data_IF_117909582937
#
_entry.id   IF_117909582937
#
_cell.length_a   1.000
_cell.length_b   1.000
_cell.length_c   1.000
_cell.angle_alpha   90.00
_cell.angle_beta   90.00
_cell.angle_gamma   90.00
#
_symmetry.space_group_name_H-M   'P 1'
#
loop_
_entity.id
_entity.type
_entity.pdbx_description
1 polymer ?
#
# COMPACT_ATOMS: atom_id res chain seq x y z
N UNK A 1 -17.23 -10.63 23.28
CA UNK A 1 -16.32 -11.14 23.22
C UNK A 1 -15.11 -11.50 22.35
N UNK A 2 -15.80 -11.67 21.01
CA UNK A 2 -15.61 -12.06 19.53
C UNK A 2 -15.57 -11.06 18.82
N UNK A 3 -16.73 -9.86 19.09
CA UNK A 3 -16.33 -8.35 18.86
C UNK A 3 -15.08 -7.75 19.02
N UNK A 4 -14.48 -8.00 20.21
CA UNK A 4 -13.30 -7.31 20.77
C UNK A 4 -12.17 -7.95 20.32
N UNK A 5 -12.16 -9.08 20.19
CA UNK A 5 -10.85 -9.87 19.38
C UNK A 5 -10.78 -9.19 18.23
N UNK A 6 -11.85 -9.47 17.63
CA UNK A 6 -11.49 -8.82 16.12
C UNK A 6 -11.21 -7.02 16.21
N UNK A 7 -11.32 -6.82 16.40
CA UNK A 7 -10.93 -5.57 16.67
C UNK A 7 -9.65 -5.18 16.99
N UNK A 8 -8.71 -6.30 17.84
CA UNK A 8 -7.70 -6.23 18.85
C UNK A 8 -6.77 -6.94 17.43
N UNK A 9 -7.17 -7.68 16.94
CA UNK A 9 -6.49 -8.77 15.42
C UNK A 9 -6.43 -7.42 14.18
N UNK A 10 -7.32 -6.79 14.03
CA UNK A 10 -7.40 -5.69 12.94
C UNK A 10 -5.90 -4.58 13.24
N UNK A 11 -6.18 -4.38 14.92
CA UNK A 11 -5.63 -3.20 15.60
C UNK A 11 -3.82 -3.49 15.23
N UNK A 12 -3.65 -4.89 15.49
CA UNK A 12 -2.05 -5.02 15.47
C UNK A 12 -1.70 -5.96 14.02
N UNK A 13 -2.68 -5.97 13.57
CA UNK A 13 -1.98 -6.05 12.00
C UNK A 13 -1.46 -5.01 11.22
N UNK A 14 -2.24 -3.94 11.37
CA UNK A 14 -1.73 -2.48 11.20
C UNK A 14 -0.38 -2.24 11.45
N UNK A 15 -0.08 -2.68 12.73
CA UNK A 15 1.33 -1.66 13.37
C UNK A 15 2.31 -2.58 12.61
N UNK A 16 2.28 -3.44 12.04
CA UNK A 16 3.21 -4.11 11.43
C UNK A 16 3.91 -3.85 9.64
N UNK A 17 2.74 -3.26 9.11
CA UNK A 17 2.80 -2.85 7.67
C UNK A 17 4.35 -1.80 7.67
N UNK A 18 5.84 -1.76 7.11
CA UNK A 18 6.40 -0.74 7.70
C UNK A 18 7.27 -0.62 5.96
N UNK A 19 8.28 0.30 5.95
CA UNK A 19 8.54 0.74 4.98
C UNK A 19 9.44 -0.53 4.37
N UNK A 20 10.07 -1.59 4.82
CA UNK A 20 10.86 -2.89 4.68
C UNK A 20 9.40 -3.77 3.41
N UNK A 21 8.06 -3.73 4.13
CA UNK A 21 7.18 -4.29 3.31
C UNK A 21 6.79 -3.51 2.22
N UNK A 22 6.94 -1.99 2.15
CA UNK A 22 6.71 -1.42 1.11
C UNK A 22 8.05 -1.59 -0.45
N UNK A 23 8.77 -1.28 0.37
CA UNK A 23 10.25 -1.72 -0.31
C UNK A 23 10.02 -3.21 -0.91
N UNK A 24 9.67 -4.08 -0.43
CA UNK A 24 9.95 -5.55 -1.25
C UNK A 24 8.76 -5.41 -2.18
N UNK A 25 7.18 -5.09 -1.66
CA UNK A 25 5.96 -5.11 -2.29
C UNK A 25 6.91 -4.17 -3.81
N UNK A 26 7.30 -3.07 -3.98
CA UNK A 26 7.39 -2.07 -4.70
C UNK A 26 8.14 -3.07 -5.66
N UNK A 27 9.59 -3.77 -5.27
CA UNK A 27 10.60 -4.55 -6.17
C UNK A 27 9.66 -5.44 -6.83
N UNK A 28 8.85 -6.56 -6.19
CA UNK A 28 8.39 -7.75 -6.43
C UNK A 28 7.26 -7.25 -7.69
N UNK A 29 6.77 -6.23 -7.58
CA UNK A 29 5.51 -5.75 -8.14
C UNK A 29 6.55 -5.11 -9.72
N UNK A 30 7.10 -4.65 -9.60
CA UNK A 30 8.24 -4.00 -10.59
C UNK A 30 8.73 -5.39 -11.55
N UNK A 31 8.86 -6.19 -10.77
CA UNK A 31 9.86 -7.29 -11.41
C UNK A 31 8.56 -8.19 -12.04
N UNK A 32 7.38 -8.40 -11.93
CA UNK A 32 6.30 -8.95 -12.44
C UNK A 32 5.65 -8.57 -13.02
N UNK A 33 5.73 -6.66 -13.13
CA UNK A 33 5.02 -6.29 -14.10
C UNK A 33 5.94 -6.36 -15.79
N UNK A 34 7.35 -6.00 -15.52
CA UNK A 34 8.47 -5.87 -16.16
C UNK A 34 8.57 -7.51 -17.02
N UNK A 35 8.60 -8.61 -15.73
CA UNK A 35 9.43 -10.28 -16.59
C UNK A 35 7.89 -10.84 -16.65
N UNK A 36 7.11 -11.34 -15.83
CA UNK A 36 5.50 -12.30 -15.84
C UNK A 36 5.55 -12.69 -17.32
N UNK A 37 4.73 -13.69 -17.43
CA UNK A 37 4.61 -14.19 -18.46
C UNK A 37 3.12 -15.50 -18.57
N UNK A 38 2.99 -15.85 -17.32
CA UNK A 38 1.57 -16.66 -16.89
C UNK A 38 0.81 -15.78 -16.26
N UNK A 39 -0.48 -16.07 -16.23
CA UNK A 39 -1.85 -15.92 -15.41
C UNK A 39 -1.57 -15.89 -13.73
N UNK A 40 -0.80 -17.07 -13.37
CA UNK A 40 -0.32 -17.02 -12.49
C UNK A 40 0.10 -16.21 -11.82
N UNK A 41 1.30 -16.08 -12.41
CA UNK A 41 2.73 -14.52 -11.67
C UNK A 41 1.18 -13.41 -11.97
N UNK A 42 0.67 -13.44 -13.01
CA UNK A 42 0.05 -12.52 -13.12
C UNK A 42 -1.47 -11.84 -11.69
N UNK A 43 -1.74 -13.09 -11.45
CA UNK A 43 -2.32 -13.19 -10.14
C UNK A 43 -1.72 -12.51 -8.83
N UNK A 44 -0.54 -13.07 -9.04
CA UNK A 44 0.53 -12.78 -7.71
C UNK A 44 0.57 -11.28 -7.51
N UNK A 45 1.10 -10.49 -8.97
CA UNK A 45 1.48 -9.17 -8.81
C UNK A 45 0.38 -8.70 -8.29
N UNK A 46 -1.19 -8.70 -8.75
CA UNK A 46 -2.01 -8.10 -8.33
C UNK A 46 -2.61 -8.53 -7.01
N UNK A 47 -2.07 -9.72 -6.12
CA UNK A 47 -2.12 -9.97 -4.93
C UNK A 47 -1.33 -9.08 -4.15
N UNK A 48 -0.02 -8.89 -4.60
CA UNK A 48 0.85 -7.96 -3.73
C UNK A 48 0.45 -6.50 -4.31
N UNK A 49 0.30 -6.28 -5.01
CA UNK A 49 -0.61 -4.68 -5.28
C UNK A 49 -1.94 -4.73 -3.87
N UNK A 50 -2.82 -5.90 -4.12
CA UNK A 50 -3.81 -5.55 -3.04
C UNK A 50 -3.49 -5.27 -1.84
N UNK A 51 -1.92 -6.26 -1.55
CA UNK A 51 -1.34 -6.50 -0.48
C UNK A 51 -1.01 -5.06 -0.13
N UNK A 52 -0.02 -3.97 -0.96
CA UNK A 52 -0.03 -2.87 -0.28
C UNK A 52 -1.01 -1.91 -0.25
N UNK A 53 -2.17 -1.86 -1.53
CA UNK A 53 -2.92 -1.32 -0.91
C UNK A 53 -3.87 -1.20 0.42
N UNK A 54 -3.92 -2.24 0.88
CA UNK A 54 -4.31 -2.41 2.54
C UNK A 54 -3.81 -2.14 3.25
N UNK A 55 -2.10 -2.33 3.04
CA UNK A 55 -1.23 -2.07 4.28
C UNK A 55 -0.89 -0.82 4.54
N UNK A 56 -0.80 0.18 3.48
CA UNK A 56 -1.31 1.65 3.17
C UNK A 56 -2.38 2.25 4.24
N UNK A 57 -3.71 1.24 3.67
CA UNK A 57 -4.90 1.97 4.37
C UNK A 57 -4.59 1.78 5.72
N UNK A 58 -3.96 0.63 6.44
CA UNK A 58 -3.79 0.28 7.57
C UNK A 58 -2.92 1.33 8.28
N UNK A 59 -1.65 1.99 7.67
CA UNK A 59 -0.83 2.98 8.46
C UNK A 59 -1.69 4.01 8.17
N UNK A 60 -2.50 4.46 7.63
CA UNK A 60 -3.44 5.65 7.51
C UNK A 60 -4.17 5.91 8.58
N UNK A 61 -5.06 4.51 9.12
CA UNK A 61 -6.08 4.27 10.56
C UNK A 61 -5.44 4.41 11.42
N UNK A 62 -4.49 4.05 11.59
CA UNK A 62 -3.44 3.97 12.78
C UNK A 62 -2.87 5.36 12.94
N UNK A 63 -2.57 6.42 11.86
CA UNK A 63 -1.97 7.58 11.82
C UNK A 63 -3.37 8.99 12.31
N UNK A 64 -4.27 8.09 11.93
CA UNK A 64 -5.60 9.10 12.55
C UNK A 64 -5.97 9.01 13.88
N UNK A 65 -5.76 8.28 14.39
CA UNK A 65 -5.90 7.82 15.59
C UNK A 65 -5.88 8.97 16.65
N UNK A 66 -6.08 9.64 18.04
CA UNK A 66 -5.99 10.58 18.55
C UNK A 66 -5.20 10.40 19.44
N UNK A 67 -4.46 9.37 19.53
CA UNK A 67 -2.68 9.19 20.83
C UNK A 67 -2.00 8.09 19.47
N UNK A 68 -1.67 9.15 18.61
CA UNK A 68 -0.63 8.32 17.53
C UNK A 68 0.76 8.10 18.20
N UNK A 69 1.08 6.78 18.94
CA UNK A 69 2.16 5.71 19.50
C UNK A 69 3.35 6.70 18.44
N UNK A 70 4.35 6.60 19.58
CA UNK A 70 5.68 7.46 18.89
C UNK A 70 6.48 5.91 17.58
N UNK A 71 5.77 4.74 17.97
CA UNK A 71 6.22 3.85 16.72
C UNK A 71 5.65 3.92 15.71
N UNK A 72 4.03 4.18 15.40
CA UNK A 72 3.38 4.24 14.57
C UNK A 72 4.00 5.68 13.64
N UNK A 73 3.98 6.67 14.35
CA UNK A 73 5.06 7.94 13.71
C UNK A 73 6.03 7.34 13.31
N UNK A 74 7.25 6.99 13.77
CA UNK A 74 8.22 6.48 13.26
C UNK A 74 7.97 5.31 11.79
N UNK A 75 7.12 4.85 12.04
CA UNK A 75 6.49 4.00 10.54
C UNK A 75 5.84 4.68 9.39
N UNK A 76 5.58 5.86 9.64
CA UNK A 76 4.85 6.49 8.76
C UNK A 76 5.87 7.21 8.46
N UNK A 77 6.55 7.70 9.22
CA UNK A 77 7.75 8.42 8.87
C UNK A 77 9.22 8.31 7.75
N UNK A 78 9.24 6.81 8.10
CA UNK A 78 10.02 5.63 7.41
C UNK A 78 9.79 5.57 6.01
N UNK A 79 8.23 5.69 5.92
CA UNK A 79 7.39 5.56 4.57
C UNK A 79 7.48 6.45 3.99
N UNK A 80 6.94 7.76 4.65
CA UNK A 80 7.21 8.78 3.67
C UNK A 80 8.21 9.42 3.09
N UNK A 81 9.48 9.09 4.14
CA UNK A 81 10.47 9.30 3.58
C UNK A 81 11.17 8.55 2.14
N UNK A 82 10.96 6.77 2.34
CA UNK A 82 10.95 6.70 1.21
C UNK A 82 10.48 6.84 -0.18
N UNK A 83 9.36 7.26 0.06
CA UNK A 83 8.35 8.25 -0.98
C UNK A 83 7.81 7.42 -1.31
N UNK A 84 6.62 7.60 -2.91
CA UNK A 84 5.99 7.17 -3.67
C UNK A 84 6.44 5.68 -4.00
N UNK A 85 6.07 4.45 -4.40
CA UNK A 85 6.48 3.70 -5.17
C UNK A 85 6.64 3.23 -6.16
N UNK A 86 7.46 3.18 -6.99
CA UNK A 86 7.46 3.75 -8.54
C UNK A 86 6.60 2.29 -9.20
N UNK A 87 6.49 1.52 -8.51
CA UNK A 87 5.37 0.43 -9.24
C UNK A 87 4.20 1.30 -9.86
N UNK A 88 3.60 2.20 -8.78
CA UNK A 88 2.17 3.14 -9.25
C UNK A 88 2.34 4.09 -10.23
N UNK A 89 3.66 3.96 -10.94
CA UNK A 89 3.71 5.18 -12.02
C UNK A 89 4.27 4.03 -13.26
N UNK A 90 4.34 3.19 -13.21
CA UNK A 90 4.93 2.21 -14.15
C UNK A 90 4.22 1.96 -15.41
N UNK A 91 4.89 2.00 -16.46
CA UNK A 91 4.43 2.23 -18.07
C UNK A 91 4.02 0.56 -18.59
N UNK A 92 2.95 0.07 -17.97
CA UNK A 92 2.41 -1.41 -17.96
C UNK A 92 2.24 -1.60 -19.18
N UNK A 93 2.69 -2.19 -20.28
CA UNK A 93 1.91 -2.65 -21.47
C UNK A 93 0.88 -3.52 -21.61
N UNK A 94 -0.25 -2.92 -20.89
CA UNK A 94 -1.23 -3.64 -20.75
C UNK A 94 -2.06 -4.36 -21.99
N UNK A 95 -2.01 -4.24 -23.47
CA UNK A 95 -2.18 -4.66 -24.22
C UNK A 95 -1.77 -6.21 -24.60
N UNK A 96 0.10 -6.04 -24.53
CA UNK A 96 0.76 -7.29 -24.42
C UNK A 96 0.44 -8.21 -23.79
N UNK A 97 0.71 -7.88 -22.06
CA UNK A 97 0.70 -8.57 -21.51
C UNK A 97 -0.66 -8.90 -20.87
N UNK A 98 -2.13 -8.31 -21.02
CA UNK A 98 -3.13 -8.69 -20.76
C UNK A 98 -3.01 -10.31 -21.86
N UNK A 99 -2.63 -10.39 -22.94
CA UNK A 99 -2.62 -11.07 -24.18
C UNK A 99 -2.07 -12.24 -23.47
N UNK A 100 -0.60 -11.79 -22.94
CA UNK A 100 -0.03 -13.37 -22.63
C UNK A 100 -0.40 -13.92 -21.06
N UNK A 101 -1.19 -13.43 -20.03
CA UNK A 101 -1.57 -13.85 -19.10
C UNK A 101 -3.40 -14.29 -19.69
N UNK A 102 -3.69 -14.42 -20.90
CA UNK A 102 -5.23 -14.75 -21.31
C UNK A 102 -6.42 -14.16 -20.29
N UNK A 103 -5.97 -12.68 -20.20
CA UNK A 103 -6.53 -12.18 -19.26
C UNK A 103 -8.37 -11.26 -20.49
N UNK A 104 -9.40 -11.69 -20.24
CA UNK A 104 -10.55 -10.82 -21.12
C UNK A 104 -10.14 -9.48 -20.51
N UNK A 105 -11.33 -8.38 -21.15
CA UNK A 105 -11.87 -7.01 -20.80
C UNK A 105 -12.23 -6.56 -19.24
N UNK A 106 -12.32 -7.82 -18.72
CA UNK A 106 -12.99 -7.69 -16.68
C UNK A 106 -11.75 -7.72 -16.66
N UNK A 107 -10.91 -8.68 -16.38
CA UNK A 107 -9.71 -8.29 -16.18
C UNK A 107 -8.83 -7.62 -16.31
N UNK A 108 -8.94 -6.80 -17.17
CA UNK A 108 -8.15 -5.44 -17.69
C UNK A 108 -8.67 -4.50 -17.12
N UNK A 109 -10.12 -4.53 -16.64
CA UNK A 109 -10.85 -3.40 -15.95
C UNK A 109 -10.29 -3.44 -14.63
N UNK A 110 -10.26 -4.62 -14.16
CA UNK A 110 -10.21 -5.10 -12.83
C UNK A 110 -8.63 -4.93 -12.16
N UNK A 111 -7.40 -5.28 -13.31
CA UNK A 111 -6.37 -4.59 -13.11
C UNK A 111 -5.98 -3.21 -12.72
N UNK A 112 -6.59 -2.39 -13.70
CA UNK A 112 -6.87 -0.97 -13.62
C UNK A 112 -7.26 -0.60 -12.29
N UNK A 113 -8.28 -1.16 -11.69
CA UNK A 113 -9.04 -0.57 -10.66
C UNK A 113 -8.46 -0.99 -9.75
N UNK A 114 -7.24 -2.17 -9.43
CA UNK A 114 -6.25 -2.09 -8.54
C UNK A 114 -5.23 -1.16 -8.41
N UNK A 115 -4.74 -0.91 -9.53
CA UNK A 115 -3.63 0.43 -9.92
C UNK A 115 -4.44 1.63 -9.24
N UNK A 116 -5.55 1.69 -9.49
CA UNK A 116 -5.96 2.98 -8.72
C UNK A 116 -6.22 2.99 -7.21
N UNK A 117 -6.92 1.91 -6.52
CA UNK A 117 -7.04 1.62 -5.63
C UNK A 117 -5.54 1.83 -4.45
N UNK A 118 -4.14 1.79 -5.08
CA UNK A 118 -3.24 1.35 -4.50
C UNK A 118 -3.06 2.86 -4.53
N UNK A 119 -2.54 3.59 -5.91
CA UNK A 119 -2.43 5.12 -5.84
C UNK A 119 -3.79 5.92 -5.14
N UNK A 120 -4.44 5.51 -5.03
CA UNK A 120 -5.59 6.15 -3.81
C UNK A 120 -5.21 6.13 -1.91
N UNK A 121 -4.23 4.82 -2.04
CA UNK A 121 -4.40 4.77 -0.87
C UNK A 121 -2.86 5.03 0.33
N UNK A 122 -1.89 5.38 -1.33
CA UNK A 122 -0.57 6.04 -0.85
C UNK A 122 -1.07 7.83 -1.04
N UNK A 123 -2.31 8.29 -1.42
CA UNK A 123 -2.29 10.00 -1.69
C UNK A 123 -3.25 9.90 0.08
N UNK A 124 -3.81 9.44 0.07
CA UNK A 124 -4.72 9.10 1.50
C UNK A 124 -3.99 9.08 2.63
N UNK A 125 -2.68 8.29 2.31
CA UNK A 125 -1.76 7.95 3.61
C UNK A 125 -1.14 9.37 3.69
N UNK A 126 -0.64 9.81 2.34
CA UNK A 126 0.32 11.12 2.57
C UNK A 126 -0.10 12.31 2.79
N UNK A 127 -1.61 12.16 2.47
CA UNK A 127 -2.34 13.43 2.85
C UNK A 127 -2.19 13.35 4.66
N UNK A 128 -2.41 11.75 5.09
CA UNK A 128 -3.19 12.37 6.78
C UNK A 128 -1.20 12.46 7.15
N UNK A 129 -0.30 11.69 6.90
CA UNK A 129 1.17 12.11 7.75
C UNK A 129 1.74 13.34 7.61
N UNK A 130 0.81 14.41 6.17
CA UNK A 130 1.40 15.47 6.38
C UNK A 130 0.97 16.26 7.53
N UNK A 131 -0.98 15.72 7.62
CA UNK A 131 -1.37 16.56 8.83
C UNK A 131 -0.57 16.15 10.24
N UNK A 132 -0.44 14.92 10.51
CA UNK A 132 0.04 14.84 11.86
C UNK A 132 1.61 15.06 11.99
N UNK A 133 2.25 15.30 10.99
CA UNK A 133 3.74 15.79 11.18
C UNK A 133 3.88 17.18 11.90
N UNK A 134 2.77 18.17 11.14
CA UNK A 134 2.77 19.07 11.85
C UNK A 134 1.62 19.52 13.09
N UNK A 135 1.21 18.44 13.37
CA UNK A 135 0.85 18.27 14.89
C UNK A 135 1.81 17.83 15.90
N UNK A 136 2.58 16.79 15.39
CA UNK A 136 3.93 16.32 16.40
C UNK A 136 4.70 17.39 16.69
N UNK A 137 5.30 18.21 15.32
CA UNK A 137 6.01 19.06 15.71
C UNK A 137 5.76 20.68 16.57
N UNK A 138 4.56 20.22 16.73
CA UNK A 138 3.71 21.66 17.36
C UNK A 138 4.07 21.17 18.66
N UNK A 139 3.99 19.76 19.28
CA UNK A 139 3.78 19.58 20.21
C UNK A 139 5.39 19.46 21.30
N UNK A 140 6.10 18.83 20.32
CA UNK A 140 7.81 18.85 20.49
C UNK A 140 8.29 20.31 21.22
N UNK A 141 7.51 21.38 21.02
CA UNK A 141 8.04 22.71 21.02
C UNK A 141 7.53 23.22 22.55
N UNK A 142 6.45 22.89 22.74
CA UNK A 142 5.73 22.93 23.79
C UNK A 142 6.08 22.43 25.46
#
# INVERSE_FOLDING_TARGET
MLKLLFCLLTLNFCSCFNVTDVKMLNENILDLMSNANQRNESVQMIRMIALYSGGMCGNRLCMEQRNTEEHVWKIGKDIYDFGKPEFLEFDFDLENKSAKFNWNEEDKIFFNNIISDANSAWNDFEKIFAKVKHKYLSSQKS
#
